data_IF_433536586373
#
_entry.id   IF_433536586373
#
_cell.length_a   1.000
_cell.length_b   1.000
_cell.length_c   1.000
_cell.angle_alpha   90.00
_cell.angle_beta   90.00
_cell.angle_gamma   90.00
#
_symmetry.space_group_name_H-M   'P 1'
#
loop_
_entity.id
_entity.type
_entity.pdbx_description
1 polymer ?
#
# COMPACT_ATOMS: atom_id res chain seq x y z
N UNK A 1 -14.13 16.77 8.55
CA UNK A 1 -14.62 16.45 7.25
C UNK A 1 -13.73 16.40 6.42
N UNK A 2 -13.52 14.95 5.63
CA UNK A 2 -12.58 14.49 4.30
C UNK A 2 -12.74 15.66 3.24
N UNK A 3 -11.16 16.03 2.71
CA UNK A 3 -10.86 17.07 2.01
C UNK A 3 -11.71 16.28 0.51
N UNK A 4 -11.64 17.30 -0.27
CA UNK A 4 -12.46 16.84 -1.80
C UNK A 4 -11.69 15.80 -2.21
N UNK A 5 -10.32 16.27 -2.69
CA UNK A 5 -9.25 14.95 -3.52
C UNK A 5 -9.16 12.92 -2.64
N UNK A 6 -9.43 13.60 -1.65
CA UNK A 6 -9.79 11.79 -1.08
C UNK A 6 -11.31 11.42 -1.29
N UNK A 7 -12.34 12.52 -1.47
CA UNK A 7 -13.64 11.97 -1.25
C UNK A 7 -13.50 11.38 -3.15
N UNK A 8 -13.17 11.82 -4.23
CA UNK A 8 -12.68 11.46 -5.40
C UNK A 8 -11.90 10.61 -5.61
N UNK A 9 -11.04 10.39 -4.84
CA UNK A 9 -10.45 9.25 -4.69
C UNK A 9 -11.10 7.46 -4.42
N UNK A 10 -11.53 8.20 -3.73
CA UNK A 10 -13.09 7.14 -3.30
C UNK A 10 -14.18 6.85 -3.83
N UNK A 11 -14.55 7.93 -4.72
CA UNK A 11 -15.07 7.51 -6.36
C UNK A 11 -14.60 7.32 -7.18
N UNK A 12 -13.72 7.27 -7.43
CA UNK A 12 -12.67 6.69 -8.47
C UNK A 12 -12.61 5.00 -7.93
N UNK A 13 -12.12 4.67 -6.78
CA UNK A 13 -12.31 3.54 -6.45
C UNK A 13 -13.35 2.66 -6.82
N UNK A 14 -14.75 3.16 -6.16
CA UNK A 14 -15.73 2.64 -6.42
C UNK A 14 -16.23 2.55 -7.51
N UNK A 15 -16.40 3.56 -8.63
CA UNK A 15 -16.67 3.38 -10.04
C UNK A 15 -15.57 2.33 -10.49
N UNK A 16 -14.56 1.87 -10.48
CA UNK A 16 -13.37 1.19 -11.15
C UNK A 16 -13.49 -0.22 -10.41
N UNK A 17 -13.91 -0.32 -9.42
CA UNK A 17 -14.65 -1.40 -8.49
C UNK A 17 -15.73 -2.04 -9.77
N UNK A 18 -16.89 -1.17 -9.72
CA UNK A 18 -17.87 -1.73 -9.98
C UNK A 18 -17.95 -1.71 -11.97
N UNK A 19 -17.42 -1.15 -12.75
CA UNK A 19 -16.98 -0.57 -14.45
C UNK A 19 -17.43 -2.03 -14.98
N UNK A 20 -17.11 -2.75 -14.42
CA UNK A 20 -17.58 -3.96 -15.60
C UNK A 20 -18.91 -4.55 -15.30
N UNK A 21 -19.78 -4.09 -14.28
CA UNK A 21 -21.33 -4.40 -14.41
C UNK A 21 -22.02 -3.61 -15.04
N UNK A 22 -21.59 -2.38 -15.35
CA UNK A 22 -22.40 -1.26 -16.04
C UNK A 22 -22.39 -1.87 -17.76
N UNK A 23 -21.31 -2.09 -18.08
CA UNK A 23 -20.20 -3.05 -19.60
C UNK A 23 -20.06 -4.11 -19.69
N UNK A 24 -20.76 -5.29 -19.74
CA UNK A 24 -20.60 -7.07 -19.10
C UNK A 24 -20.01 -7.40 -20.96
N UNK A 25 -18.96 -6.69 -21.23
CA UNK A 25 -18.11 -7.15 -22.43
C UNK A 25 -16.68 -7.86 -21.60
N UNK A 26 -16.22 -8.79 -21.86
CA UNK A 26 -15.03 -9.40 -21.95
C UNK A 26 -14.08 -8.25 -21.55
N UNK A 27 -13.92 -7.34 -22.40
CA UNK A 27 -12.85 -5.96 -22.64
C UNK A 27 -13.07 -5.34 -21.53
N UNK A 28 -13.92 -5.60 -20.71
CA UNK A 28 -14.66 -4.29 -19.26
C UNK A 28 -13.83 -5.40 -18.33
N UNK A 29 -14.10 -6.73 -18.26
CA UNK A 29 -13.41 -7.57 -16.89
C UNK A 29 -12.23 -7.50 -17.35
N UNK A 30 -11.21 -7.46 -18.56
CA UNK A 30 -9.71 -7.26 -18.51
C UNK A 30 -9.30 -5.69 -18.80
N UNK A 31 -10.32 -4.90 -18.22
CA UNK A 31 -9.57 -3.44 -18.24
C UNK A 31 -8.92 -3.25 -17.12
N UNK A 32 -7.49 -2.84 -17.76
CA UNK A 32 -6.74 -2.30 -16.45
C UNK A 32 -6.68 -1.08 -15.92
N UNK A 33 -7.97 -0.08 -16.36
CA UNK A 33 -8.31 0.96 -15.63
C UNK A 33 -7.95 1.39 -13.40
N UNK A 34 -8.09 -0.52 -13.25
CA UNK A 34 -7.47 -0.41 -11.81
C UNK A 34 -6.01 0.34 -11.53
N UNK A 35 -5.17 0.34 -12.38
CA UNK A 35 -3.76 0.76 -12.25
C UNK A 35 -3.67 2.01 -11.56
N UNK A 36 -4.93 3.30 -11.62
CA UNK A 36 -4.70 4.49 -11.71
C UNK A 36 -4.14 4.59 -10.03
N UNK A 37 -4.49 3.20 -9.29
CA UNK A 37 -3.98 3.59 -8.05
C UNK A 37 -2.67 3.72 -7.42
N UNK A 38 -1.67 3.55 -8.77
CA UNK A 38 -0.68 3.40 -8.51
C UNK A 38 -0.20 4.57 -8.68
N UNK A 39 -0.84 5.84 -9.02
CA UNK A 39 -0.85 7.21 -9.63
C UNK A 39 -0.63 8.19 -8.76
N UNK A 40 0.12 9.01 -9.01
CA UNK A 40 0.13 10.02 -7.25
C UNK A 40 -1.59 11.12 -7.82
N UNK A 41 -1.61 11.82 -6.40
CA UNK A 41 -3.16 12.08 -5.88
C UNK A 41 -2.44 13.61 -5.41
N UNK A 42 -2.02 14.65 -6.05
CA UNK A 42 -1.93 16.00 -5.13
C UNK A 42 -0.57 15.93 -4.57
N UNK A 43 0.45 14.90 -4.76
CA UNK A 43 1.32 14.82 -4.10
C UNK A 43 1.15 13.46 -2.86
N UNK A 44 0.08 13.10 -2.81
CA UNK A 44 -0.02 11.71 -2.30
C UNK A 44 0.34 10.32 -2.93
N UNK A 45 0.54 9.51 -2.00
CA UNK A 45 0.26 7.89 -3.10
C UNK A 45 -0.10 6.86 -2.01
N UNK A 46 -1.01 6.06 -2.79
CA UNK A 46 -1.46 5.21 -2.18
C UNK A 46 -0.78 4.12 -1.50
N UNK A 47 -0.66 3.99 -0.28
CA UNK A 47 0.36 2.46 0.30
C UNK A 47 -0.17 1.57 0.61
N UNK A 48 -1.71 1.27 0.94
CA UNK A 48 -2.86 0.27 1.35
C UNK A 48 -3.81 1.08 1.17
N UNK A 49 -4.47 -0.23 0.30
CA UNK A 49 -6.03 -0.13 0.28
C UNK A 49 -6.84 -1.52 0.54
N UNK A 50 -8.06 -1.51 0.77
CA UNK A 50 -8.60 -2.63 0.73
C UNK A 50 -10.41 -2.10 0.78
N UNK A 51 -11.25 -2.81 0.05
CA UNK A 51 -12.79 -3.06 -0.11
C UNK A 51 -13.34 -4.57 0.08
N UNK A 52 -12.86 -4.92 1.60
CA UNK A 52 -13.32 -6.07 1.80
C UNK A 52 -14.84 -6.93 1.49
N UNK A 53 -16.14 -6.17 0.68
CA UNK A 53 -17.49 -6.24 1.62
C UNK A 53 -18.13 -6.10 0.79
N UNK A 54 -17.69 -5.56 -1.00
CA UNK A 54 -18.12 -5.78 -2.21
C UNK A 54 -17.59 -6.70 -3.22
N UNK A 55 -18.77 -6.99 -4.16
CA UNK A 55 -18.14 -8.02 -4.82
C UNK A 55 -17.38 -7.77 -6.25
N UNK A 56 -15.89 -8.20 -6.45
CA UNK A 56 -14.72 -7.39 -6.84
C UNK A 56 -14.28 -6.66 -6.38
N UNK A 57 -13.46 -6.27 -6.24
CA UNK A 57 -12.26 -4.96 -5.07
C UNK A 57 -10.81 -5.15 -5.34
N UNK A 58 -10.33 -4.01 -4.31
CA UNK A 58 -8.76 -4.06 -4.28
C UNK A 58 -8.64 -4.78 -3.12
N UNK A 59 -7.37 -5.20 -3.10
CA UNK A 59 -6.73 -5.58 -1.98
C UNK A 59 -4.90 -4.77 -2.39
N UNK A 60 -4.32 -4.24 -1.61
CA UNK A 60 -2.88 -3.58 -1.84
C UNK A 60 -2.45 -3.40 -0.72
N UNK A 61 -0.71 -3.76 -0.86
CA UNK A 61 -0.73 -3.84 0.91
C UNK A 61 1.17 -3.72 0.43
N UNK A 62 1.65 -2.28 0.99
CA UNK A 62 2.76 -2.20 1.16
C UNK A 62 3.72 -2.77 2.30
N UNK A 63 5.35 -2.82 1.30
CA UNK A 63 6.59 -3.48 2.25
C UNK A 63 7.48 -2.34 1.63
N UNK A 64 8.33 -1.99 2.16
CA UNK A 64 10.05 -1.97 1.87
C UNK A 64 10.95 -3.24 1.25
N UNK A 65 11.84 -3.08 0.02
CA UNK A 65 12.44 -4.04 -0.21
C UNK A 65 14.03 -3.36 -0.42
N UNK A 66 14.97 -4.06 0.29
CA UNK A 66 16.97 -3.49 -0.08
C UNK A 66 16.84 -3.62 -1.55
N UNK A 67 17.21 -2.96 -2.28
CA UNK A 67 17.62 -2.34 -3.60
C UNK A 67 18.15 -3.40 -4.07
N UNK A 68 18.91 -4.32 -3.27
CA UNK A 68 20.24 -4.61 -4.08
C UNK A 68 19.11 -6.56 -4.48
N UNK A 69 18.57 -6.62 -3.13
CA UNK A 69 17.27 -7.67 -3.44
C UNK A 69 16.40 -8.00 -4.26
N UNK A 70 15.97 -6.54 -5.34
CA UNK A 70 14.70 -6.55 -6.15
C UNK A 70 15.26 -7.50 -7.42
N UNK A 71 15.86 -7.62 -7.26
CA UNK A 71 16.74 -8.16 -8.68
C UNK A 71 16.39 -10.21 -8.64
N UNK A 72 16.62 -10.61 -7.26
CA UNK A 72 15.91 -11.68 -6.97
C UNK A 72 14.39 -11.87 -6.74
N UNK A 73 13.24 -10.92 -5.95
CA UNK A 73 12.48 -10.39 -5.97
C UNK A 73 11.56 -10.49 -6.94
N UNK A 74 12.22 -10.10 -8.08
CA UNK A 74 11.71 -10.06 -9.56
C UNK A 74 11.36 -11.37 -10.20
N UNK A 75 12.65 -12.30 -9.77
CA UNK A 75 12.34 -13.76 -9.78
C UNK A 75 11.25 -14.68 -9.48
N UNK A 76 11.22 -14.32 -7.84
CA UNK A 76 9.80 -14.90 -6.86
C UNK A 76 8.26 -14.23 -7.65
N UNK A 77 8.26 -13.04 -8.23
CA UNK A 77 7.12 -12.57 -8.45
C UNK A 77 6.47 -13.27 -9.96
N UNK A 78 5.13 -13.33 -10.03
CA UNK A 78 3.77 -12.49 -9.03
C UNK A 78 3.95 -13.47 -8.05
N UNK A 79 4.28 -14.65 -7.39
CA UNK A 79 3.68 -15.39 -6.49
C UNK A 79 4.51 -14.65 -5.33
N UNK A 80 3.55 -14.53 -4.07
CA UNK A 80 3.55 -13.81 -2.81
C UNK A 80 2.44 -14.82 -1.73
N UNK A 81 2.64 -14.90 -0.45
CA UNK A 81 1.49 -14.85 0.22
C UNK A 81 1.43 -13.88 1.51
N UNK A 82 1.08 -12.88 1.69
CA UNK A 82 1.07 -12.04 2.56
C UNK A 82 -0.33 -12.17 3.76
N UNK A 83 -0.17 -12.00 4.93
CA UNK A 83 -1.05 -12.01 6.23
C UNK A 83 -1.25 -11.05 6.61
N UNK A 84 -1.76 -9.66 6.62
CA UNK A 84 -1.26 -8.13 6.85
C UNK A 84 -2.11 -8.55 8.92
N UNK A 85 -3.04 -9.17 9.53
CA UNK A 85 -2.86 -9.25 10.76
C UNK A 85 -1.92 -9.83 11.51
N UNK A 86 -0.96 -10.83 11.24
CA UNK A 86 0.00 -11.45 11.47
C UNK A 86 1.14 -10.69 10.83
N UNK A 87 1.36 -9.61 10.29
CA UNK A 87 2.69 -8.68 9.88
C UNK A 87 3.85 -8.73 10.93
N UNK A 88 3.57 -8.99 12.12
CA UNK A 88 4.47 -8.27 13.72
C UNK A 88 5.25 -9.53 14.46
N UNK A 89 6.00 -8.96 14.96
CA UNK A 89 6.71 -9.59 15.81
C UNK A 89 5.99 -10.87 16.74
N UNK A 90 5.84 -12.18 16.60
CA UNK A 90 5.11 -12.99 17.61
C UNK A 90 5.89 -13.70 18.62
N UNK A 91 5.80 -13.72 19.38
CA UNK A 91 5.83 -15.12 20.61
C UNK A 91 5.80 -16.37 20.30
N UNK A 92 7.03 -17.17 19.93
CA UNK A 92 6.39 -18.39 19.71
C UNK A 92 6.87 -19.49 20.69
N UNK A 93 6.75 -20.13 20.60
CA UNK A 93 6.71 -21.15 21.79
C UNK A 93 6.49 -22.68 21.35
N UNK A 94 7.77 -23.76 21.33
CA UNK A 94 7.65 -24.83 21.28
C UNK A 94 8.44 -25.40 22.17
N UNK A 95 7.40 -26.80 23.16
CA UNK A 95 8.45 -26.52 24.28
C UNK A 95 8.77 -26.05 25.52
N UNK A 96 9.83 -26.35 25.73
CA UNK A 96 10.46 -25.17 26.69
C UNK A 96 10.87 -24.17 25.90
N UNK A 97 11.25 -24.34 24.70
CA UNK A 97 11.68 -22.99 23.84
C UNK A 97 10.96 -21.78 23.01
N UNK A 98 11.12 -20.94 23.74
CA UNK A 98 10.69 -19.68 23.45
C UNK A 98 11.60 -18.58 22.69
N UNK A 99 10.83 -18.07 21.48
CA UNK A 99 11.61 -16.88 20.96
C UNK A 99 10.86 -15.97 19.99
N UNK A 100 11.38 -14.92 19.78
CA UNK A 100 10.69 -13.78 18.68
C UNK A 100 11.01 -13.77 17.34
N UNK A 101 9.79 -14.69 17.00
CA UNK A 101 9.56 -14.63 15.71
C UNK A 101 9.29 -13.36 14.81
N UNK A 102 9.92 -12.62 13.76
CA UNK A 102 9.79 -11.94 13.15
C UNK A 102 8.69 -12.77 11.90
N UNK A 103 7.49 -11.90 11.94
CA UNK A 103 6.79 -12.13 10.84
C UNK A 103 7.86 -12.99 9.61
N UNK A 104 8.73 -11.90 8.85
CA UNK A 104 9.71 -11.89 8.43
C UNK A 104 10.76 -12.75 8.11
N UNK A 105 10.94 -14.02 8.69
CA UNK A 105 11.35 -14.95 9.04
C UNK A 105 12.68 -14.75 9.48
N UNK A 106 14.01 -14.32 9.51
CA UNK A 106 15.38 -14.50 10.44
C UNK A 106 15.82 -12.78 11.16
N UNK A 107 15.40 -12.70 12.37
CA UNK A 107 16.01 -11.68 12.47
C UNK A 107 16.78 -11.03 12.23
N UNK A 108 18.26 -11.27 11.81
CA UNK A 108 19.69 -11.16 11.72
C UNK A 108 19.25 -10.44 10.57
N UNK A 109 18.02 -10.25 9.65
CA UNK A 109 17.98 -10.15 7.87
C UNK A 109 17.47 -8.88 7.57
N UNK A 110 17.52 -8.23 8.59
CA UNK A 110 17.27 -6.55 7.91
C UNK A 110 17.60 -5.58 6.24
N UNK A 111 18.43 -6.38 5.39
CA UNK A 111 18.69 -6.42 4.54
C UNK A 111 18.65 -7.21 3.39
N UNK A 112 18.38 -8.60 4.12
CA UNK A 112 17.71 -9.78 3.12
C UNK A 112 16.45 -9.76 3.06
N UNK A 113 15.12 -9.46 3.96
CA UNK A 113 13.99 -9.91 3.67
C UNK A 113 13.68 -8.36 3.26
N UNK A 114 11.89 -8.60 2.93
CA UNK A 114 11.32 -7.05 2.84
C UNK A 114 10.76 -6.70 3.91
N UNK A 115 10.26 -5.28 4.36
CA UNK A 115 9.58 -4.18 5.40
C UNK A 115 8.25 -3.40 5.38
N UNK A 116 7.43 -4.33 5.28
CA UNK A 116 6.35 -3.47 6.07
C UNK A 116 6.31 -2.24 6.65
N UNK A 117 5.45 -1.37 6.06
CA UNK A 117 5.74 -0.19 6.50
C UNK A 117 4.25 -0.23 7.45
N UNK A 118 3.67 -0.35 8.33
CA UNK A 118 3.00 -0.81 9.18
C UNK A 118 2.57 -2.26 9.60
N UNK A 119 2.02 -2.61 10.69
CA UNK A 119 1.07 -3.93 11.06
C UNK A 119 -0.74 -3.73 11.51
N UNK A 120 -1.17 -4.22 10.82
CA UNK A 120 -2.22 -4.56 11.34
C UNK A 120 -2.62 -4.77 12.73
N UNK A 121 -3.36 -4.35 13.64
CA UNK A 121 -3.03 -4.76 14.81
C UNK A 121 -4.61 -4.73 15.82
N UNK A 122 -4.73 -5.30 16.23
CA UNK A 122 -6.20 -6.10 17.65
C UNK A 122 -5.36 -5.94 18.73
N UNK A 123 -6.01 -4.84 19.32
CA UNK A 123 -6.17 -4.55 20.80
C UNK A 123 -7.37 -4.65 21.57
N UNK A 124 -7.63 -5.77 22.15
CA UNK A 124 -9.30 -5.94 23.34
C UNK A 124 -9.38 -5.17 23.75
N UNK A 125 -8.10 -4.21 24.31
CA UNK A 125 -8.16 -3.08 25.83
C UNK A 125 -8.82 -1.97 25.00
N UNK A 126 -9.21 -1.45 23.64
CA UNK A 126 -9.09 -0.41 23.57
C UNK A 126 -11.25 -0.15 23.23
N UNK A 127 -11.93 0.61 23.55
CA UNK A 127 -13.20 1.26 23.38
C UNK A 127 -13.46 -0.04 22.53
N UNK A 128 -14.48 -0.36 22.21
CA UNK A 128 -15.36 -0.89 21.21
C UNK A 128 -15.81 -0.01 19.91
N UNK A 129 -15.43 -0.75 18.91
CA UNK A 129 -15.00 -0.42 17.65
C UNK A 129 -13.53 0.20 17.63
N UNK A 130 -12.96 0.78 18.51
CA UNK A 130 -11.52 1.10 18.02
C UNK A 130 -10.41 -0.03 18.41
N UNK A 131 -11.04 -1.23 18.53
CA UNK A 131 -9.82 -2.31 18.10
C UNK A 131 -8.96 -2.33 17.73
N UNK A 132 -9.13 -2.62 16.29
CA UNK A 132 -8.32 -2.56 15.25
C UNK A 132 -7.80 -1.18 14.43
N UNK A 133 -6.77 -1.14 14.73
CA UNK A 133 -5.84 0.11 14.26
C UNK A 133 -4.30 -0.26 13.45
N UNK A 134 -4.03 0.61 12.50
CA UNK A 134 -2.74 0.47 12.08
C UNK A 134 -1.55 1.16 13.01
N UNK A 135 -0.65 0.50 13.22
CA UNK A 135 0.67 0.73 13.86
C UNK A 135 1.87 0.85 12.62
N UNK A 136 2.11 1.92 12.57
CA UNK A 136 3.47 2.07 11.43
C UNK A 136 4.67 1.44 12.32
N UNK A 137 5.27 0.94 11.30
CA UNK A 137 6.76 0.39 11.47
C UNK A 137 8.04 1.42 12.53
N UNK A 138 8.52 1.39 13.09
CA UNK A 138 9.32 2.52 14.17
C UNK A 138 10.68 3.04 12.94
N UNK A 139 11.10 1.70 12.14
CA UNK A 139 11.96 1.89 11.07
C UNK A 139 11.37 3.06 9.97
N UNK A 140 10.33 3.47 9.33
CA UNK A 140 9.16 4.08 8.69
C UNK A 140 8.73 5.55 9.88
N UNK A 141 8.31 5.59 10.91
CA UNK A 141 8.08 6.65 11.91
C UNK A 141 9.76 7.43 12.19
N UNK A 142 10.47 7.21 12.45
CA UNK A 142 11.42 7.80 13.68
C UNK A 142 11.90 8.84 12.63
N UNK A 143 12.83 7.91 11.52
CA UNK A 143 13.65 8.62 10.43
C UNK A 143 13.49 9.90 9.93
N UNK A 144 11.88 9.93 10.36
CA UNK A 144 10.95 11.38 8.94
C UNK A 144 10.49 11.91 10.59
N UNK A 145 10.48 11.57 11.63
CA UNK A 145 9.86 12.45 12.72
C UNK A 145 8.24 12.65 12.79
N UNK A 146 7.53 11.55 12.72
CA UNK A 146 6.23 11.00 12.32
C UNK A 146 5.70 11.02 13.66
N UNK A 147 4.97 11.40 14.32
CA UNK A 147 4.14 10.74 15.01
C UNK A 147 2.55 10.98 15.07
N UNK A 148 1.83 10.23 15.89
CA UNK A 148 0.22 9.77 15.88
C UNK A 148 -0.72 11.41 16.18
N UNK A 149 -1.28 11.86 15.85
CA UNK A 149 -2.21 13.54 16.20
C UNK A 149 -3.61 12.40 16.21
N UNK A 150 -4.35 12.55 17.91
CA UNK A 150 -5.80 12.19 17.63
C UNK A 150 -6.61 13.00 16.70
N UNK A 151 -6.13 14.68 16.72
CA UNK A 151 -6.83 15.32 16.30
C UNK A 151 -7.13 15.48 14.42
N UNK A 152 -6.02 14.83 14.12
CA UNK A 152 -5.63 15.38 13.01
C UNK A 152 -6.30 13.74 11.70
N UNK A 153 -6.32 12.48 12.65
CA UNK A 153 -6.31 11.20 12.59
C UNK A 153 -6.01 10.59 11.72
N UNK A 154 -4.11 11.13 11.53
CA UNK A 154 -2.99 10.91 10.87
C UNK A 154 -1.68 10.87 11.70
N UNK A 155 -0.67 10.20 10.67
CA UNK A 155 0.64 10.45 11.41
C UNK A 155 1.29 11.99 10.95
N UNK A 156 1.60 12.86 11.80
CA UNK A 156 1.99 13.95 11.35
C UNK A 156 3.40 14.42 11.55
N UNK A 157 4.10 15.19 11.16
CA UNK A 157 5.47 16.29 11.76
C UNK A 157 4.98 17.35 11.88
N UNK A 158 6.01 17.91 13.15
CA UNK A 158 5.87 19.21 13.54
C UNK A 158 6.44 20.24 12.20
N UNK A 159 6.63 21.19 11.68
CA UNK A 159 6.80 21.80 11.23
C UNK A 159 8.13 22.73 11.91
N UNK A 160 8.42 24.33 10.86
CA UNK A 160 9.68 24.91 11.89
C UNK A 160 8.76 26.35 12.53
N UNK A 161 7.39 26.37 12.61
CA UNK A 161 6.44 27.22 12.94
C UNK A 161 6.02 26.69 14.35
N UNK A 162 6.04 25.17 14.52
CA UNK A 162 4.97 24.28 15.23
C UNK A 162 3.78 23.74 14.92
N UNK A 163 3.42 23.98 13.93
CA UNK A 163 2.08 23.21 13.49
C UNK A 163 2.21 21.81 12.69
N UNK A 164 1.45 20.91 13.04
CA UNK A 164 1.04 19.54 12.79
C UNK A 164 0.73 19.81 11.31
N UNK A 165 1.83 19.03 10.41
CA UNK A 165 1.41 18.69 8.94
C UNK A 165 1.14 17.14 8.70
N UNK A 166 0.05 17.22 7.84
CA UNK A 166 0.03 15.58 7.70
C UNK A 166 0.70 15.06 6.82
N UNK A 167 1.09 13.88 7.31
CA UNK A 167 1.86 13.09 6.25
C UNK A 167 1.86 11.81 5.95
N UNK A 168 1.11 10.88 6.59
CA UNK A 168 0.59 9.61 6.38
C UNK A 168 -1.28 9.74 6.38
N UNK A 169 -2.09 9.74 5.64
CA UNK A 169 -3.67 10.30 6.06
C UNK A 169 -4.06 8.65 5.99
N UNK A 170 -4.83 8.20 7.01
CA UNK A 170 -5.71 6.88 7.47
C UNK A 170 -6.69 7.29 6.92
N UNK A 171 -7.78 6.49 6.03
CA UNK A 171 -8.89 6.62 5.74
C UNK A 171 -9.96 5.45 6.20
N UNK A 172 -10.99 5.23 6.69
CA UNK A 172 -12.18 4.27 6.98
C UNK A 172 -12.90 5.13 6.76
N UNK A 173 -13.97 4.49 5.50
CA UNK A 173 -15.08 5.23 5.35
C UNK A 173 -16.00 3.67 4.41
N UNK A 174 -16.93 3.79 5.15
CA UNK A 174 -17.73 2.42 4.79
C UNK A 174 -16.77 1.23 4.70
N UNK A 175 -17.15 0.62 3.55
CA UNK A 175 -16.45 -0.60 3.29
C UNK A 175 -14.76 -0.38 2.81
N UNK A 176 -14.23 0.59 2.53
CA UNK A 176 -12.66 1.20 2.32
C UNK A 176 -12.16 0.95 3.34
N UNK A 177 -10.82 1.03 3.39
CA UNK A 177 -9.85 1.29 4.22
C UNK A 177 -8.55 1.97 2.92
N UNK A 178 -8.27 3.20 3.03
CA UNK A 178 -6.51 3.64 2.39
C UNK A 178 -5.68 4.18 3.85
N UNK A 179 -4.81 3.98 3.03
CA UNK A 179 -3.59 4.50 3.80
C UNK A 179 -2.58 5.00 2.66
N UNK A 180 -2.93 6.63 2.83
CA UNK A 180 -1.75 7.60 1.94
C UNK A 180 -0.45 8.07 2.64
N UNK A 181 0.24 8.79 1.64
CA UNK A 181 1.57 9.22 2.13
C UNK A 181 1.75 10.21 1.10
N UNK A 182 2.34 11.16 1.88
CA UNK A 182 3.23 12.20 0.82
C UNK A 182 4.58 12.00 0.38
N UNK A 183 4.61 11.81 -1.11
CA UNK A 183 4.95 11.05 -2.01
C UNK A 183 6.61 11.78 -1.72
N UNK A 184 6.74 13.84 -1.20
CA UNK A 184 8.57 13.70 -1.12
C UNK A 184 9.08 12.87 0.03
N UNK A 185 7.79 12.82 1.44
CA UNK A 185 8.52 11.96 2.46
C UNK A 185 8.43 10.73 2.19
N UNK A 186 7.86 10.03 1.37
CA UNK A 186 8.01 8.69 0.82
C UNK A 186 9.66 7.97 0.43
N UNK A 187 9.62 9.47 -0.39
CA UNK A 187 10.99 9.07 -1.71
C UNK A 187 12.37 9.70 -0.61
N UNK A 188 12.17 10.26 0.13
CA UNK A 188 13.04 10.69 1.22
C UNK A 188 13.54 9.65 2.06
N UNK A 189 12.23 8.66 2.34
CA UNK A 189 12.35 7.46 3.30
C UNK A 189 13.14 6.46 2.39
N UNK A 190 13.09 6.12 1.15
CA UNK A 190 13.41 5.47 0.48
C UNK A 190 14.65 5.56 0.33
N UNK A 191 15.22 6.43 -0.11
CA UNK A 191 16.77 7.10 -0.34
C UNK A 191 17.30 6.24 1.09
N UNK A 192 16.67 7.02 2.23
CA UNK A 192 17.58 6.84 3.24
C UNK A 192 18.06 5.37 3.77
N UNK A 193 16.83 4.55 3.55
CA UNK A 193 17.27 3.09 4.14
C UNK A 193 17.95 2.25 2.76
N UNK A 194 18.15 3.10 1.61
CA UNK A 194 18.72 2.52 0.61
C UNK A 194 17.34 1.10 -0.12
N UNK A 195 16.30 1.70 0.08
CA UNK A 195 14.89 0.52 -0.17
C UNK A 195 14.18 1.11 -1.46
N UNK A 196 13.64 0.31 -2.10
CA UNK A 196 12.08 0.57 -2.77
C UNK A 196 10.72 0.46 -2.18
N UNK A 197 9.55 0.80 -2.87
CA UNK A 197 8.36 0.24 -2.52
C UNK A 197 8.10 -0.68 -2.80
N UNK A 198 7.49 -1.69 -2.60
CA UNK A 198 6.87 -2.71 -3.21
C UNK A 198 5.58 -2.75 -2.49
N UNK A 199 4.44 -2.58 -4.01
CA UNK A 199 3.09 -2.90 -3.74
C UNK A 199 2.65 -3.77 -4.24
N UNK A 200 2.62 -5.25 -3.25
CA UNK A 200 1.80 -5.95 -3.46
C UNK A 200 0.07 -5.83 -3.85
N UNK A 201 -0.65 -6.56 -4.70
CA UNK A 201 -1.93 -6.25 -4.59
C UNK A 201 -2.66 -7.59 -5.36
N UNK A 202 -3.65 -7.52 -5.25
CA UNK A 202 -4.60 -7.99 -5.79
C UNK A 202 -5.84 -7.33 -5.88
N UNK A 203 -5.93 -7.47 -7.40
CA UNK A 203 -7.68 -6.79 -7.81
C UNK A 203 -8.47 -7.39 -8.47
N UNK A 204 -9.75 -8.26 -8.14
CA UNK A 204 -10.72 -9.06 -9.04
C UNK A 204 -11.91 -8.33 -9.10
N UNK A 205 -12.59 -9.12 -10.24
CA UNK A 205 -13.80 -8.91 -11.10
C UNK A 205 -14.66 -10.28 -11.51
N UNK A 206 -16.41 -10.11 -11.08
CA UNK A 206 -16.80 -11.15 -11.63
C UNK A 206 -18.25 -10.05 -12.27
N UNK A 207 -18.63 -11.50 -13.26
CA UNK A 207 -20.06 -10.92 -13.63
C UNK A 207 -20.75 -11.91 -13.23
N UNK A 208 -20.93 -12.43 -12.20
CA UNK A 208 -21.86 -13.35 -11.80
C UNK A 208 -21.72 -13.28 -10.06
N UNK A 209 -22.99 -13.84 -9.24
CA UNK A 209 -22.54 -13.87 -7.72
C UNK A 209 -21.35 -14.80 -7.21
N UNK A 210 -21.51 -16.07 -8.28
CA UNK A 210 -20.95 -17.60 -7.51
C UNK A 210 -20.08 -17.73 -9.19
N UNK A 211 -19.10 -17.15 -8.88
CA UNK A 211 -18.13 -17.70 -10.28
C UNK A 211 -17.26 -19.03 -10.05
N UNK A 212 -17.31 -19.77 -11.46
CA UNK A 212 -17.00 -20.88 -11.02
C UNK A 212 -14.78 -21.17 -11.37
N UNK A 213 -14.53 -21.64 -10.28
CA UNK A 213 -13.30 -21.63 -10.06
C UNK A 213 -12.28 -22.67 -10.49
N UNK A 214 -13.29 -23.95 -11.02
CA UNK A 214 -13.10 -25.32 -11.21
C UNK A 214 -12.41 -25.32 -12.94
N UNK A 215 -12.25 -24.04 -13.66
CA UNK A 215 -11.26 -24.06 -14.84
C UNK A 215 -10.97 -22.83 -15.58
N UNK A 216 -9.55 -22.71 -14.81
CA UNK A 216 -9.08 -21.49 -15.06
C UNK A 216 -7.33 -21.20 -15.48
N UNK A 217 -7.44 -19.98 -16.64
CA UNK A 217 -6.21 -20.14 -17.19
C UNK A 217 -5.78 -18.95 -16.30
N UNK A 218 -4.39 -18.86 -16.46
CA UNK A 218 -3.38 -17.42 -16.09
C UNK A 218 -2.06 -17.45 -16.97
N UNK A 219 -1.56 -16.25 -17.21
CA UNK A 219 -0.60 -15.49 -18.06
C UNK A 219 -0.19 -14.51 -17.10
N UNK A 220 1.42 -14.66 -17.23
CA UNK A 220 2.57 -13.29 -16.32
C UNK A 220 2.33 -12.07 -17.36
N UNK A 221 2.42 -10.89 -16.96
CA UNK A 221 2.44 -9.76 -17.38
C UNK A 221 3.08 -8.71 -16.62
N UNK A 222 4.01 -8.17 -17.80
CA UNK A 222 4.68 -7.40 -17.36
C UNK A 222 4.62 -6.11 -17.75
N UNK A 223 4.25 -5.03 -17.44
CA UNK A 223 3.55 -3.51 -18.40
C UNK A 223 4.82 -2.87 -18.26
N UNK A 224 5.06 -2.00 -19.54
CA UNK A 224 5.95 -1.28 -20.23
C UNK A 224 5.65 0.45 -19.27
N UNK A 225 4.72 0.39 -18.87
CA UNK A 225 4.43 1.83 -18.18
C UNK A 225 4.83 2.42 -16.81
N UNK A 226 5.19 1.21 -16.30
CA UNK A 226 6.11 0.77 -14.66
C UNK A 226 6.49 -0.14 -14.28
N UNK A 227 7.05 -0.08 -13.58
CA UNK A 227 8.37 -1.81 -13.09
C UNK A 227 6.97 -2.03 -12.56
N UNK A 228 6.40 -3.87 -12.64
CA UNK A 228 5.22 -4.01 -12.48
C UNK A 228 5.67 -5.57 -12.88
N UNK A 229 5.04 -6.77 -11.93
CA UNK A 229 4.88 -7.94 -12.71
C UNK A 229 3.92 -8.74 -11.81
N UNK A 230 3.17 -9.14 -12.61
CA UNK A 230 1.74 -9.51 -11.87
C UNK A 230 1.16 -11.07 -13.00
N UNK A 231 0.17 -11.55 -12.22
CA UNK A 231 -0.40 -12.88 -13.22
C UNK A 231 -2.15 -12.58 -13.15
N UNK A 232 -2.57 -12.52 -14.95
CA UNK A 232 -3.80 -12.50 -15.00
C UNK A 232 -4.40 -13.71 -14.84
N UNK A 233 -5.07 -14.29 -13.83
CA UNK A 233 -5.94 -15.41 -13.70
C UNK A 233 -7.46 -15.09 -14.34
N UNK A 234 -7.76 -16.04 -14.88
CA UNK A 234 -9.11 -16.21 -15.92
C UNK A 234 -9.81 -17.29 -15.63
N UNK A 235 -11.21 -17.51 -15.15
CA UNK A 235 -11.89 -18.80 -14.76
C UNK A 235 -12.82 -18.80 -15.31
N UNK A 236 -13.29 -18.87 -16.79
CA UNK A 236 -14.68 -18.90 -17.61
C UNK A 236 -14.88 -17.68 -18.16
N UNK A 237 -14.34 -16.73 -18.05
CA UNK A 237 -14.47 -15.60 -18.18
C UNK A 237 -15.55 -15.01 -17.05
N UNK A 238 -15.77 -15.96 -16.31
CA UNK A 238 -16.81 -15.41 -15.14
C UNK A 238 -16.06 -14.86 -14.30
N UNK A 239 -14.66 -14.66 -13.64
CA UNK A 239 -13.56 -14.28 -12.94
C UNK A 239 -12.78 -13.90 -13.65
N UNK A 240 -12.09 -12.72 -13.02
CA UNK A 240 -10.93 -12.30 -13.53
C UNK A 240 -10.22 -11.51 -12.02
N UNK A 241 -8.92 -12.16 -11.87
CA UNK A 241 -7.75 -11.51 -10.91
C UNK A 241 -6.84 -10.97 -11.64
N UNK A 242 -6.27 -9.80 -11.23
CA UNK A 242 -4.95 -9.43 -11.33
C UNK A 242 -3.99 -9.35 -9.94
N UNK A 243 -2.69 -10.28 -10.27
CA UNK A 243 -2.72 -10.45 -8.62
C UNK A 243 -0.98 -10.37 -8.89
N UNK A 244 -0.36 -9.72 -8.25
CA UNK A 244 1.41 -9.32 -8.17
C UNK A 244 1.74 -8.77 -7.33
N UNK A 245 2.82 -7.74 -8.10
CA UNK A 245 3.09 -6.56 -7.33
C UNK A 245 4.01 -5.53 -8.17
N UNK A 246 4.13 -4.14 -7.82
CA UNK A 246 4.61 -3.24 -8.44
C UNK A 246 5.43 -2.22 -7.24
N UNK A 247 6.57 -1.79 -8.36
CA UNK A 247 7.91 -1.95 -7.94
C UNK A 247 7.96 -0.15 -7.80
N UNK A 248 7.62 1.07 -7.16
CA UNK A 248 8.06 2.37 -7.25
C UNK A 248 9.71 2.28 -5.98
N UNK A 249 10.47 3.10 -6.86
CA UNK A 249 11.60 3.79 -6.58
C UNK A 249 11.70 4.87 -6.36
N UNK A 250 12.29 5.89 -5.87
CA UNK A 250 12.68 7.19 -5.64
C UNK A 250 13.03 7.60 -7.15
N UNK A 251 12.01 8.81 -7.42
CA UNK A 251 12.54 9.14 -8.83
C UNK A 251 13.28 10.60 -8.55
N UNK A 252 13.11 10.80 -7.71
CA UNK A 252 13.95 11.95 -7.37
C UNK A 252 15.68 11.82 -7.12
N UNK A 253 16.74 12.45 -7.96
CA UNK A 253 18.33 12.67 -7.54
C UNK A 253 18.39 12.93 -5.74
N UNK A 254 19.06 11.93 -5.60
CA UNK A 254 19.97 12.18 -4.39
C UNK A 254 20.03 13.52 -3.86
N UNK A 255 20.40 14.43 -4.50
CA UNK A 255 21.05 15.91 -3.81
C UNK A 255 19.80 16.86 -3.81
N UNK A 256 18.82 16.50 -4.31
CA UNK A 256 17.32 16.94 -4.41
C UNK A 256 16.73 16.67 -3.49
N UNK A 257 16.94 15.39 -2.70
CA UNK A 257 16.03 14.34 -1.76
C UNK A 257 16.94 15.20 -0.19
N UNK A 258 18.43 15.23 -0.09
CA UNK A 258 19.04 15.66 0.29
C UNK A 258 18.90 17.22 0.73
N UNK A 259 18.59 17.92 0.13
CA UNK A 259 17.79 19.55 -0.19
C UNK A 259 17.06 19.72 0.49
N UNK A 260 15.68 18.87 0.39
CA UNK A 260 14.15 18.59 1.30
C UNK A 260 14.62 18.57 2.77
N UNK A 261 13.87 20.15 3.48
CA UNK A 261 14.21 20.42 4.84
C UNK A 261 12.92 19.17 5.56
N UNK A 262 12.72 19.20 6.31
CA UNK A 262 11.63 18.36 6.85
C UNK A 262 10.36 19.65 6.91
N UNK A 263 10.29 20.61 6.99
CA UNK A 263 9.70 22.12 6.44
C UNK A 263 9.09 22.51 5.00
N UNK A 264 9.95 21.20 4.19
CA UNK A 264 9.30 21.81 2.71
C UNK A 264 8.22 21.15 2.37
N UNK A 265 7.00 21.65 2.57
CA UNK A 265 5.61 21.42 2.12
C UNK A 265 5.58 20.84 0.56
N UNK A 266 4.75 20.42 0.43
CA UNK A 266 3.85 20.04 -0.73
C UNK A 266 3.40 21.33 -1.13
N UNK A 267 2.75 21.82 -0.04
CA UNK A 267 1.87 22.77 -0.30
C UNK A 267 2.41 24.53 -0.60
N UNK A 268 3.75 24.46 -0.33
CA UNK A 268 4.36 25.65 -0.38
C UNK A 268 5.16 25.83 -1.56
N UNK A 269 5.50 24.70 -2.56
CA UNK A 269 6.29 24.77 -3.76
C UNK A 269 5.42 25.63 -4.64
N UNK A 270 4.07 24.91 -4.66
CA UNK A 270 3.12 25.30 -6.09
C UNK A 270 2.76 27.24 -5.75
N UNK A 271 2.69 27.47 -4.13
CA UNK A 271 2.18 29.10 -3.72
C UNK A 271 3.73 29.83 -4.71
N UNK A 272 4.84 29.25 -4.92
CA UNK A 272 5.77 30.08 -5.74
C UNK A 272 5.70 29.90 -7.33
N UNK A 273 4.74 29.85 -7.82
CA UNK A 273 4.45 29.48 -9.58
C UNK A 273 3.54 30.49 -9.62
N UNK A 274 3.08 31.22 -8.82
CA UNK A 274 2.21 32.44 -9.45
C UNK A 274 2.56 33.54 -8.94
#
# INVERSE_FOLDING_TARGET
MLERIFLNLIEQIVQVQTSHKTSPGKDALLSRNWEFIFSNFDGWLVLYCSTLKQPGGYWLYPMLCPKDNVEKLKEELPSFNIHPPSAAYGHVMSGDNHWLEPYWGNPEDFNSAEIPLFFHRQYFGRPKGKENYYEFNQIVTHPIDLHWSEERNSYCRTDEQGDEVEIIKIIKQDDISLILIRKKVLEKLLHLGNWVLIRYFSFNRFNVDWPSFGTCTSEVYEPEEFEAKFEIRRCKDEYIEFRGAQIERSKTPKEKLLSWRFSDNEEEVEKKIC
#
